data_IF_098922128267
#
_entry.id   IF_098922128267
#
_cell.length_a   1.000
_cell.length_b   1.000
_cell.length_c   1.000
_cell.angle_alpha   90.00
_cell.angle_beta   90.00
_cell.angle_gamma   90.00
#
_symmetry.space_group_name_H-M   'P 1'
#
loop_
_entity.id
_entity.type
_entity.pdbx_description
1 polymer ?
#
# COMPACT_ATOMS: atom_id res chain seq x y z
N UNK A 1 39.96 -5.01 5.74
CA UNK A 1 41.23 -3.70 5.71
C UNK A 1 42.29 -4.85 4.91
N UNK A 2 42.70 -5.40 5.16
CA UNK A 2 43.67 -6.60 4.33
C UNK A 2 43.98 -6.62 2.80
N UNK A 3 42.33 -7.10 2.41
CA UNK A 3 42.13 -6.68 0.79
C UNK A 3 41.83 -5.48 0.12
N UNK A 4 41.75 -4.38 1.01
CA UNK A 4 41.87 -2.89 0.56
C UNK A 4 43.93 -2.13 0.04
N UNK A 5 44.36 -2.43 0.92
CA UNK A 5 45.69 -2.66 1.01
C UNK A 5 46.22 -3.19 0.14
N UNK A 6 45.81 -4.15 -0.18
CA UNK A 6 46.20 -5.66 -1.49
C UNK A 6 46.34 -4.47 -2.69
N UNK A 7 44.63 -4.57 -3.02
CA UNK A 7 44.29 -4.04 -3.83
C UNK A 7 44.51 -2.55 -4.18
N UNK A 8 45.44 -1.56 -3.43
CA UNK A 8 46.02 -0.36 -3.48
C UNK A 8 47.03 0.04 -4.52
N UNK A 9 48.26 -1.36 -3.35
CA UNK A 9 49.31 -2.10 -3.78
C UNK A 9 49.38 -2.69 -5.57
N UNK A 10 48.85 -3.31 -5.51
CA UNK A 10 48.36 -4.19 -7.17
C UNK A 10 47.96 -2.66 -8.29
N UNK A 11 47.33 -1.49 -8.03
CA UNK A 11 46.71 -0.65 -8.69
C UNK A 11 48.18 0.30 -9.14
N UNK A 12 48.85 0.68 -7.56
CA UNK A 12 49.85 1.61 -7.33
C UNK A 12 51.43 0.80 -8.88
N UNK A 13 51.08 -0.67 -8.43
CA UNK A 13 52.74 -1.27 -9.17
C UNK A 13 51.85 -1.33 -10.62
N UNK A 14 50.23 -1.08 -10.77
CA UNK A 14 50.47 -0.88 -12.63
C UNK A 14 50.52 0.40 -13.23
N UNK A 15 49.80 1.60 -12.03
CA UNK A 15 50.13 2.84 -12.74
C UNK A 15 51.84 2.69 -12.90
N UNK A 16 52.43 2.41 -11.98
CA UNK A 16 53.96 2.39 -11.77
C UNK A 16 54.15 2.25 -13.56
N UNK A 17 53.97 0.56 -14.06
CA UNK A 17 54.65 0.09 -15.35
C UNK A 17 54.26 0.57 -15.68
N UNK A 18 53.17 2.09 -16.08
CA UNK A 18 52.30 2.69 -17.51
C UNK A 18 52.96 3.49 -17.51
N UNK A 19 53.26 4.06 -16.38
CA UNK A 19 53.53 5.49 -16.95
C UNK A 19 54.98 5.96 -16.40
N UNK A 20 55.64 4.72 -15.93
CA UNK A 20 57.49 5.16 -15.89
C UNK A 20 57.91 6.00 -14.58
N UNK A 21 57.06 6.65 -13.68
CA UNK A 21 57.06 7.89 -12.66
C UNK A 21 57.83 6.96 -11.40
N UNK A 22 58.68 7.73 -10.89
CA UNK A 22 59.85 7.24 -9.77
C UNK A 22 58.55 6.72 -8.53
N UNK A 23 58.68 5.64 -8.48
CA UNK A 23 57.38 5.61 -7.86
C UNK A 23 57.61 5.49 -6.21
N UNK A 24 58.91 6.30 -5.57
CA UNK A 24 58.78 6.02 -4.08
C UNK A 24 58.34 7.50 -3.74
N UNK A 25 57.85 8.03 -4.42
CA UNK A 25 57.64 9.77 -3.85
C UNK A 25 56.08 9.88 -3.83
N UNK A 26 55.51 8.87 -4.97
CA UNK A 26 53.98 9.23 -5.31
C UNK A 26 53.15 7.99 -4.38
N UNK A 27 53.87 7.03 -4.21
CA UNK A 27 53.04 5.83 -3.32
C UNK A 27 52.63 6.39 -2.58
N UNK A 28 53.05 7.50 -1.40
CA UNK A 28 52.01 7.84 -0.39
C UNK A 28 50.55 8.66 -1.01
N UNK A 29 50.68 9.33 -1.83
CA UNK A 29 49.73 10.51 -2.69
C UNK A 29 48.68 9.07 -3.41
N UNK A 30 49.18 8.53 -4.19
CA UNK A 30 48.42 7.43 -4.45
C UNK A 30 47.76 6.38 -3.72
N UNK A 31 48.44 5.96 -2.54
CA UNK A 31 47.33 5.04 -1.35
C UNK A 31 46.32 6.13 -0.77
N UNK A 32 46.79 7.13 -0.75
CA UNK A 32 45.47 8.37 -0.26
C UNK A 32 44.56 7.92 -1.16
N UNK A 33 45.34 8.31 -2.25
CA UNK A 33 43.88 8.42 -3.70
C UNK A 33 43.00 7.22 -3.55
N UNK A 34 43.66 5.88 -3.53
CA UNK A 34 42.74 5.01 -3.59
C UNK A 34 41.34 4.62 -2.63
N UNK A 35 42.08 4.90 -1.62
CA UNK A 35 42.31 4.83 -0.08
C UNK A 35 40.41 5.62 -0.30
N UNK A 36 40.75 6.85 -0.75
CA UNK A 36 39.48 8.40 -0.52
C UNK A 36 38.59 7.80 -1.98
N UNK A 37 38.91 7.12 -2.68
CA UNK A 37 38.08 6.44 -4.08
C UNK A 37 37.10 5.46 -3.48
N UNK A 38 38.05 4.60 -2.55
CA UNK A 38 37.10 3.51 -2.33
C UNK A 38 35.90 3.98 -1.43
N UNK A 39 36.52 4.37 -0.57
CA UNK A 39 35.42 5.45 0.55
C UNK A 39 34.34 6.44 -0.03
N UNK A 40 34.51 6.59 -0.93
CA UNK A 40 33.87 7.51 -1.64
C UNK A 40 32.51 6.57 -2.82
N UNK A 41 33.28 5.40 -3.18
CA UNK A 41 32.59 4.34 -3.66
C UNK A 41 31.82 3.43 -2.56
N UNK A 42 31.99 3.06 -1.68
CA UNK A 42 31.58 2.48 -0.32
C UNK A 42 30.24 3.62 -0.34
N UNK A 43 30.04 5.14 -0.04
CA UNK A 43 29.40 5.46 0.54
C UNK A 43 28.57 6.05 -0.96
N UNK A 44 28.54 5.97 -2.02
CA UNK A 44 27.66 5.92 -2.77
C UNK A 44 27.13 5.20 -3.35
N UNK A 45 27.59 3.84 -3.56
CA UNK A 45 27.10 2.49 -3.45
C UNK A 45 26.27 1.82 -2.53
N UNK A 46 26.34 2.17 -1.42
CA UNK A 46 25.74 1.53 -0.31
C UNK A 46 24.48 2.44 -0.50
N UNK A 47 24.11 3.57 -0.22
CA UNK A 47 22.65 4.15 -0.93
C UNK A 47 21.75 3.90 -1.73
N UNK A 48 22.15 3.40 -3.25
CA UNK A 48 21.39 2.64 -3.61
C UNK A 48 20.93 1.16 -3.25
N UNK A 49 21.97 0.55 -3.15
CA UNK A 49 21.94 -1.00 -2.54
C UNK A 49 21.16 -1.08 -1.47
N UNK A 50 20.80 -0.22 -0.57
CA UNK A 50 20.38 -0.42 1.17
C UNK A 50 18.62 -0.16 0.43
N UNK A 51 18.63 1.09 -0.26
CA UNK A 51 17.05 1.54 -1.04
C UNK A 51 16.53 0.13 -2.11
N UNK A 52 17.07 -0.61 -2.98
CA UNK A 52 17.18 -1.47 -3.76
C UNK A 52 16.79 -3.01 -2.96
N UNK A 53 17.41 -3.20 -2.04
CA UNK A 53 17.73 -4.63 -0.67
C UNK A 53 16.75 -4.77 0.56
N UNK A 54 16.44 -3.46 1.19
CA UNK A 54 15.55 -3.38 1.99
C UNK A 54 14.06 -3.04 2.20
N UNK A 55 13.85 -2.40 1.17
CA UNK A 55 12.22 -1.85 0.84
C UNK A 55 11.97 -2.40 -0.77
N UNK A 56 11.84 -3.57 -0.82
CA UNK A 56 11.10 -4.42 -1.94
C UNK A 56 10.57 -3.44 -3.12
N UNK A 57 11.26 -3.71 -4.01
CA UNK A 57 11.35 -2.90 -5.28
C UNK A 57 10.60 -1.55 -5.59
N UNK A 58 10.80 -0.91 -6.29
CA UNK A 58 10.79 0.50 -6.59
C UNK A 58 8.82 0.85 -6.94
N UNK A 59 8.26 -0.48 -7.26
CA UNK A 59 7.10 -1.15 -7.89
C UNK A 59 5.88 -0.56 -6.42
N UNK A 60 6.32 -0.76 -4.79
CA UNK A 60 5.72 -0.98 -3.66
C UNK A 60 5.43 0.70 -3.37
N UNK A 61 6.63 1.46 -3.58
CA UNK A 61 6.18 2.89 -2.94
C UNK A 61 5.58 3.85 -4.00
N UNK A 62 5.50 3.26 -5.38
CA UNK A 62 4.74 4.33 -5.89
C UNK A 62 3.40 3.64 -6.26
N UNK A 63 2.97 2.41 -6.02
CA UNK A 63 1.46 2.32 -5.36
C UNK A 63 1.19 2.68 -4.05
N UNK A 64 1.58 2.92 -3.11
CA UNK A 64 1.34 3.56 -1.94
C UNK A 64 1.18 5.03 -2.41
N UNK A 65 1.77 5.81 -2.81
CA UNK A 65 1.63 7.13 -2.93
C UNK A 65 0.80 6.85 -3.81
N UNK A 66 0.32 6.24 -4.72
CA UNK A 66 -0.95 6.05 -6.13
C UNK A 66 -2.33 6.25 -5.06
N UNK A 67 -1.89 5.37 -4.06
CA UNK A 67 -3.10 5.49 -3.39
C UNK A 67 -3.87 6.66 -2.33
N UNK A 68 -2.28 7.06 -2.17
CA UNK A 68 -2.53 8.30 -1.03
C UNK A 68 -3.08 9.41 -1.98
N UNK A 69 -2.60 9.95 -3.13
CA UNK A 69 -2.87 10.72 -4.20
C UNK A 69 -4.23 10.61 -4.65
N UNK A 70 -5.11 9.16 -4.92
CA UNK A 70 -6.01 8.94 -5.28
C UNK A 70 -7.29 9.78 -4.09
N UNK A 71 -6.73 9.44 -2.87
CA UNK A 71 -7.86 9.92 -1.79
C UNK A 71 -7.72 11.40 -1.63
N UNK A 72 -6.79 11.92 -1.73
CA UNK A 72 -6.94 13.50 -2.26
C UNK A 72 -7.71 14.12 -3.09
N UNK A 73 -8.14 13.36 -3.98
CA UNK A 73 -8.83 13.71 -5.46
C UNK A 73 -9.79 13.18 -5.29
N UNK A 74 -11.09 12.43 -4.74
CA UNK A 74 -12.25 12.06 -4.63
C UNK A 74 -13.16 13.12 -4.60
N UNK A 75 -14.25 12.74 -5.67
CA UNK A 75 -15.37 14.28 -5.62
C UNK A 75 -16.31 13.36 -4.46
N UNK A 76 -16.53 14.07 -3.67
CA UNK A 76 -17.96 13.61 -2.50
C UNK A 76 -18.72 13.37 -3.22
N UNK A 77 -19.82 12.54 -2.60
CA UNK A 77 -21.71 12.84 -3.64
C UNK A 77 -21.97 14.35 -3.00
N UNK A 78 -21.41 14.71 -2.18
CA UNK A 78 -22.03 16.15 -1.78
C UNK A 78 -21.31 17.33 -2.56
N UNK A 79 -20.24 17.18 -2.91
CA UNK A 79 -19.40 18.49 -3.60
C UNK A 79 -20.04 18.18 -5.12
N UNK A 80 -20.18 16.75 -5.69
CA UNK A 80 -21.05 16.91 -7.00
C UNK A 80 -22.31 17.46 -6.80
N UNK A 81 -23.26 17.05 -5.84
CA UNK A 81 -24.79 17.97 -5.53
C UNK A 81 -24.55 19.25 -5.65
N UNK A 82 -23.39 19.86 -4.85
CA UNK A 82 -23.35 21.48 -4.63
C UNK A 82 -23.05 21.57 -6.19
N UNK A 83 -22.12 21.30 -7.03
CA UNK A 83 -21.44 21.50 -8.05
C UNK A 83 -23.00 21.66 -9.27
N UNK A 84 -23.82 20.02 -9.17
CA UNK A 84 -24.66 20.40 -10.05
C UNK A 84 -26.02 21.47 -9.99
N UNK A 85 -25.83 21.66 -8.59
CA UNK A 85 -26.77 22.65 -8.06
C UNK A 85 -26.32 24.37 -8.57
N UNK A 86 -25.03 24.51 -8.49
CA UNK A 86 -24.76 25.55 -9.12
C UNK A 86 -24.93 25.68 -10.62
N UNK A 87 -24.52 24.71 -11.03
CA UNK A 87 -24.78 24.65 -12.73
C UNK A 87 -26.35 24.68 -13.19
N UNK A 88 -27.14 23.78 -12.42
CA UNK A 88 -28.68 23.96 -12.24
C UNK A 88 -28.95 25.80 -12.30
N UNK A 89 -28.42 26.28 -11.15
CA UNK A 89 -28.74 27.37 -11.06
C UNK A 89 -28.63 28.63 -12.23
N UNK A 90 -27.06 28.29 -12.23
CA UNK A 90 -26.98 28.90 -13.83
C UNK A 90 -27.73 29.16 -15.23
N UNK A 91 -27.81 27.49 -15.07
CA UNK A 91 -29.26 27.63 -16.15
C UNK A 91 -30.16 28.02 -16.29
N UNK A 92 -30.56 28.20 -14.92
CA UNK A 92 -32.26 29.00 -14.82
C UNK A 92 -31.90 30.30 -15.07
N UNK A 93 -30.74 30.64 -13.96
CA UNK A 93 -30.18 32.27 -14.46
C UNK A 93 -30.57 32.65 -16.04
N UNK A 94 -29.75 31.96 -17.08
CA UNK A 94 -29.43 31.94 -18.00
C UNK A 94 -30.77 32.19 -18.93
N UNK A 95 -31.77 31.41 -18.66
CA UNK A 95 -33.00 31.31 -19.42
C UNK A 95 -34.25 32.29 -18.51
N UNK A 96 -33.66 32.46 -17.34
CA UNK A 96 -34.84 33.54 -16.50
C UNK A 96 -36.13 32.36 -16.22
N UNK A 97 -35.66 31.79 -15.92
CA UNK A 97 -36.71 30.67 -14.87
C UNK A 97 -36.46 30.19 -13.27
N UNK A 98 -37.53 29.81 -13.31
CA UNK A 98 -37.07 29.61 -11.74
C UNK A 98 -36.98 27.82 -11.12
N UNK A 99 -37.52 27.11 -12.22
CA UNK A 99 -37.50 25.85 -12.17
C UNK A 99 -36.78 24.85 -12.77
N UNK A 100 -36.11 23.73 -12.65
CA UNK A 100 -35.56 23.10 -13.17
C UNK A 100 -34.80 21.82 -12.22
N UNK A 101 -34.38 20.82 -12.88
CA UNK A 101 -33.52 19.80 -12.61
C UNK A 101 -32.63 18.84 -12.89
N UNK A 102 -31.91 17.78 -12.22
CA UNK A 102 -30.73 17.43 -12.96
C UNK A 102 -30.74 16.04 -12.21
N UNK A 103 -31.10 15.13 -13.46
CA UNK A 103 -31.42 13.66 -13.38
C UNK A 103 -30.05 12.68 -13.73
N UNK A 104 -29.57 11.77 -12.75
CA UNK A 104 -28.33 10.81 -13.37
C UNK A 104 -29.30 9.81 -13.92
N UNK A 105 -28.81 9.01 -14.66
CA UNK A 105 -29.35 7.44 -15.53
C UNK A 105 -28.65 6.70 -14.94
N UNK A 106 -28.47 5.59 -13.93
CA UNK A 106 -27.11 4.52 -13.85
C UNK A 106 -28.34 3.08 -14.30
N UNK A 107 -27.48 2.34 -14.33
CA UNK A 107 -28.04 0.57 -14.08
C UNK A 107 -29.60 0.34 -13.83
N UNK A 108 -29.47 1.28 -12.37
CA UNK A 108 -30.82 0.80 -11.46
C UNK A 108 -32.26 1.95 -11.89
N UNK A 109 -31.86 2.37 -13.07
CA UNK A 109 -32.99 3.34 -13.62
C UNK A 109 -31.91 5.03 -13.25
N UNK A 110 -33.21 5.89 -12.97
CA UNK A 110 -32.88 7.50 -13.47
C UNK A 110 -33.43 8.31 -11.59
N UNK A 111 -32.25 8.67 -11.32
CA UNK A 111 -32.32 8.69 -9.67
C UNK A 111 -32.34 10.85 -9.79
N UNK A 112 -32.91 11.32 -9.28
CA UNK A 112 -32.98 12.75 -8.92
C UNK A 112 -31.67 13.18 -8.08
N UNK A 113 -30.61 13.82 -8.65
CA UNK A 113 -29.40 14.18 -8.26
C UNK A 113 -29.97 16.36 -7.63
N UNK A 114 -30.27 17.29 -7.92
CA UNK A 114 -30.76 18.11 -7.75
C UNK A 114 -32.20 18.79 -8.40
N UNK A 115 -32.41 19.54 -7.47
CA UNK A 115 -33.92 20.17 -7.79
C UNK A 115 -34.03 21.46 -7.72
N UNK A 116 -34.05 22.56 -8.58
CA UNK A 116 -34.48 24.09 -7.92
C UNK A 116 -35.87 24.08 -8.00
N UNK A 117 -36.02 25.19 -7.71
CA UNK A 117 -37.94 25.92 -7.36
C UNK A 117 -39.02 24.26 -7.05
N UNK A 118 -40.04 25.12 -6.78
CA UNK A 118 -41.40 24.43 -6.18
C UNK A 118 -41.96 23.22 -7.34
N UNK A 119 -41.31 23.27 -8.30
CA UNK A 119 -42.42 22.65 -9.64
C UNK A 119 -42.12 20.75 -9.15
N UNK A 120 -42.54 20.46 -8.56
CA UNK A 120 -42.13 18.28 -8.28
C UNK A 120 -42.14 18.20 -9.85
N UNK A 121 -41.02 17.07 -10.09
CA UNK A 121 -40.64 16.39 -10.68
C UNK A 121 -41.91 15.04 -10.87
N UNK A 122 -42.35 14.97 -12.27
CA UNK A 122 -43.84 14.19 -11.97
C UNK A 122 -42.59 12.58 -12.24
N UNK A 123 -43.21 11.69 -11.22
CA UNK A 123 -42.59 10.30 -11.38
C UNK A 123 -42.28 9.81 -12.43
N UNK A 124 -43.33 9.91 -13.33
CA UNK A 124 -43.10 9.46 -14.58
C UNK A 124 -42.18 9.68 -15.62
N UNK A 125 -41.65 11.15 -15.51
CA UNK A 125 -40.76 11.10 -16.15
C UNK A 125 -38.97 10.78 -16.16
N UNK A 126 -39.04 10.14 -15.03
CA UNK A 126 -37.96 9.35 -14.70
C UNK A 126 -37.60 7.95 -15.45
N UNK A 127 -38.77 7.33 -15.56
CA UNK A 127 -38.98 5.82 -16.15
C UNK A 127 -38.37 5.82 -17.41
N UNK A 128 -39.24 6.85 -18.58
CA UNK A 128 -39.02 6.77 -19.91
C UNK A 128 -37.78 7.82 -20.85
N UNK A 129 -37.02 8.17 -20.02
CA UNK A 129 -36.37 9.48 -20.14
C UNK A 129 -34.98 8.85 -20.91
N UNK A 130 -34.50 7.34 -20.55
CA UNK A 130 -33.68 6.72 -21.23
C UNK A 130 -33.97 6.36 -22.36
N UNK A 131 -34.63 5.84 -23.00
CA UNK A 131 -35.47 5.61 -24.62
C UNK A 131 -35.83 6.75 -25.17
N UNK A 132 -36.24 7.47 -24.63
CA UNK A 132 -36.66 9.00 -25.06
C UNK A 132 -35.34 9.46 -25.40
N UNK A 133 -34.63 9.40 -24.76
CA UNK A 133 -32.84 10.50 -25.05
C UNK A 133 -32.03 9.58 -26.51
N UNK A 134 -32.11 7.96 -26.05
CA UNK A 134 -31.09 7.29 -26.65
C UNK A 134 -31.95 7.15 -28.02
N UNK A 135 -33.19 6.63 -28.15
CA UNK A 135 -34.18 6.28 -29.46
C UNK A 135 -34.55 7.70 -30.01
N UNK A 136 -34.93 8.58 -29.70
CA UNK A 136 -35.17 9.66 -30.04
C UNK A 136 -36.68 9.86 -30.12
N UNK A 137 -37.26 8.70 -29.73
CA UNK A 137 -38.90 8.69 -29.60
C UNK A 137 -39.09 7.65 -28.55
N UNK A 138 -40.16 8.37 -27.59
CA UNK A 138 -40.88 8.41 -27.06
C UNK A 138 -42.36 9.27 -26.33
N UNK A 139 -43.23 8.40 -25.25
CA UNK A 139 -44.53 9.08 -25.70
C UNK A 139 -44.25 10.15 -25.07
N UNK A 140 -44.70 11.69 -25.67
CA UNK A 140 -44.58 12.94 -24.90
C UNK A 140 -43.59 13.96 -25.25
N UNK A 141 -41.90 13.24 -25.55
CA UNK A 141 -40.86 13.60 -26.16
C UNK A 141 -41.25 13.83 -27.55
N UNK A 142 -40.73 15.48 -28.09
CA UNK A 142 -40.41 15.64 -29.22
C UNK A 142 -38.80 16.46 -29.41
N UNK A 143 -37.79 15.92 -30.55
CA UNK A 143 -36.82 17.03 -30.49
C UNK A 143 -36.97 18.69 -30.58
N UNK A 144 -36.42 19.06 -29.92
CA UNK A 144 -36.54 20.51 -29.86
C UNK A 144 -35.69 21.20 -31.44
N UNK A 145 -36.03 21.60 -32.37
CA UNK A 145 -35.16 22.15 -33.39
C UNK A 145 -34.12 22.70 -32.86
N UNK A 146 -33.46 22.39 -32.10
CA UNK A 146 -32.15 22.75 -31.10
C UNK A 146 -31.23 21.62 -30.88
N UNK A 147 -29.64 21.62 -31.36
CA UNK A 147 -29.02 21.09 -30.92
C UNK A 147 -28.86 20.00 -30.28
N UNK A 148 -29.99 18.72 -30.20
CA UNK A 148 -29.74 18.01 -28.89
C UNK A 148 -30.44 17.58 -28.20
N UNK A 149 -31.38 19.11 -28.01
CA UNK A 149 -32.17 19.54 -26.96
C UNK A 149 -33.75 18.53 -27.56
N UNK A 150 -34.26 18.31 -26.30
CA UNK A 150 -35.61 17.79 -26.38
C UNK A 150 -36.85 18.45 -25.68
N UNK A 151 -38.16 18.01 -26.16
CA UNK A 151 -39.52 18.97 -25.40
C UNK A 151 -39.91 17.76 -24.91
N UNK A 152 -40.49 18.31 -23.35
CA UNK A 152 -41.43 17.31 -22.86
C UNK A 152 -42.38 18.14 -21.81
N UNK A 153 -43.76 18.24 -22.25
CA UNK A 153 -44.64 18.96 -21.71
C UNK A 153 -44.55 20.34 -21.55
N UNK A 154 -43.94 20.95 -20.09
CA UNK A 154 -43.17 22.04 -20.13
C UNK A 154 -41.80 22.30 -19.66
N UNK A 155 -41.09 21.21 -20.41
CA UNK A 155 -39.96 20.91 -19.92
C UNK A 155 -38.75 20.73 -20.84
N UNK A 156 -37.97 21.65 -21.03
CA UNK A 156 -36.43 21.07 -21.51
C UNK A 156 -35.65 20.26 -21.37
N UNK A 157 -35.08 19.48 -22.26
CA UNK A 157 -34.58 18.23 -21.31
C UNK A 157 -33.01 18.50 -22.44
N UNK A 158 -31.90 18.58 -21.74
CA UNK A 158 -30.83 18.75 -22.31
C UNK A 158 -30.12 17.48 -22.01
N UNK A 159 -29.73 16.28 -23.24
CA UNK A 159 -29.31 14.85 -23.15
C UNK A 159 -27.32 15.40 -22.10
N UNK A 160 -27.68 15.04 -21.16
CA UNK A 160 -26.02 14.39 -20.74
C UNK A 160 -25.04 13.87 -20.90
N UNK A 161 -24.43 13.52 -21.68
CA UNK A 161 -23.36 12.35 -22.75
C UNK A 161 -22.03 12.49 -22.16
N UNK A 162 -21.76 11.11 -22.38
CA UNK A 162 -20.23 11.15 -21.87
C UNK A 162 -19.47 11.79 -23.25
N UNK A 163 -18.26 12.42 -23.24
CA UNK A 163 -17.69 13.52 -23.89
C UNK A 163 -16.57 12.21 -25.02
N UNK A 164 -16.93 12.78 -26.04
CA UNK A 164 -16.43 10.80 -26.94
C UNK A 164 -14.74 11.90 -27.13
N UNK A 165 -14.37 10.49 -27.32
CA UNK A 165 -12.50 10.77 -27.51
C UNK A 165 -12.69 10.91 -29.20
N UNK A 166 -12.47 11.32 -30.11
CA UNK A 166 -12.55 11.61 -31.46
C UNK A 166 -12.47 10.21 -32.03
N UNK A 167 -11.51 9.70 -31.35
CA UNK A 167 -10.46 8.18 -32.06
C UNK A 167 -11.65 7.03 -31.46
N UNK A 168 -12.55 7.15 -30.81
CA UNK A 168 -13.72 5.81 -30.43
C UNK A 168 -14.51 5.66 -30.93
N UNK A 169 -15.19 6.48 -31.59
CA UNK A 169 -16.49 6.59 -32.87
C UNK A 169 -16.63 5.79 -33.89
N UNK A 170 -16.39 3.95 -33.44
CA UNK A 170 -16.94 3.39 -34.40
C UNK A 170 -19.07 3.14 -34.85
N UNK A 171 -19.17 4.45 -35.24
CA UNK A 171 -20.63 4.73 -35.16
C UNK A 171 -21.86 4.53 -33.90
N UNK A 172 -21.14 4.18 -32.80
CA UNK A 172 -21.79 4.20 -31.30
C UNK A 172 -22.10 5.38 -30.91
N UNK A 173 -23.26 6.10 -30.32
CA UNK A 173 -23.59 7.55 -30.02
C UNK A 173 -22.88 6.90 -28.75
N UNK A 174 -22.18 8.18 -27.91
CA UNK A 174 -21.58 8.43 -26.87
C UNK A 174 -22.71 8.23 -25.48
N UNK A 175 -22.45 7.57 -24.80
CA UNK A 175 -23.48 6.99 -23.39
C UNK A 175 -23.72 8.02 -22.58
N UNK A 176 -25.27 7.83 -22.58
CA UNK A 176 -26.15 8.97 -21.51
C UNK A 176 -25.89 8.79 -20.07
N UNK A 177 -25.31 9.67 -19.77
CA UNK A 177 -24.88 9.72 -17.97
C UNK A 177 -26.20 10.17 -17.76
N UNK A 178 -27.20 11.26 -17.98
CA UNK A 178 -28.19 12.15 -17.13
C UNK A 178 -29.08 13.11 -18.26
N UNK A 179 -30.26 13.89 -17.16
CA UNK A 179 -30.30 14.81 -18.21
C UNK A 179 -30.27 16.12 -17.45
N UNK A 180 -30.54 17.58 -18.03
CA UNK A 180 -30.57 18.67 -17.19
C UNK A 180 -32.08 18.60 -17.52
N UNK A 181 -32.85 19.12 -16.70
CA UNK A 181 -34.31 19.46 -17.37
C UNK A 181 -34.61 21.14 -16.54
N UNK A 182 -35.08 21.61 -17.49
CA UNK A 182 -35.53 23.23 -17.32
C UNK A 182 -37.00 23.52 -17.98
N UNK A 183 -37.76 23.88 -16.56
CA UNK A 183 -39.08 24.05 -16.80
C UNK A 183 -39.26 25.70 -17.60
N UNK A 184 -39.84 25.46 -18.51
CA UNK A 184 -39.80 26.68 -19.69
C UNK A 184 -41.18 26.90 -20.28
N UNK A 185 -41.88 25.94 -19.79
CA UNK A 185 -43.45 26.38 -19.95
C UNK A 185 -44.12 25.89 -21.28
N UNK A 186 -45.53 26.38 -21.66
CA UNK A 186 -46.11 25.68 -22.86
C UNK A 186 -46.08 25.54 -24.11
N UNK A 187 -45.09 27.09 -24.22
CA UNK A 187 -44.75 27.57 -25.54
C UNK A 187 -43.81 27.92 -25.04
N UNK A 188 -42.66 27.69 -24.99
CA UNK A 188 -41.11 28.65 -24.87
C UNK A 188 -40.35 29.13 -25.93
N UNK A 189 -39.94 30.69 -25.70
CA UNK A 189 -39.70 31.14 -27.03
C UNK A 189 -37.94 30.30 -27.25
N UNK A 190 -37.69 30.51 -28.95
CA UNK A 190 -36.16 29.82 -29.02
C UNK A 190 -35.52 31.06 -28.34
N UNK A 191 -34.60 30.31 -28.17
CA UNK A 191 -33.17 31.25 -27.20
C UNK A 191 -32.60 31.91 -28.51
N UNK A 192 -31.93 32.68 -27.97
CA UNK A 192 -30.76 33.21 -28.84
C UNK A 192 -29.72 32.12 -28.99
N UNK A 193 -28.79 32.43 -30.14
CA UNK A 193 -27.85 31.61 -30.54
C UNK A 193 -26.67 31.86 -29.10
N UNK A 194 -26.24 32.75 -28.66
CA UNK A 194 -25.79 32.93 -27.24
C UNK A 194 -25.78 32.05 -26.00
N UNK A 195 -27.53 32.32 -26.42
CA UNK A 195 -27.85 32.09 -25.06
C UNK A 195 -27.89 30.23 -25.17
N UNK A 196 -28.27 29.63 -25.85
CA UNK A 196 -27.98 28.04 -26.86
C UNK A 196 -26.78 27.82 -26.12
N UNK A 197 -25.80 28.72 -26.79
CA UNK A 197 -24.00 28.09 -26.31
C UNK A 197 -23.89 27.98 -24.97
N UNK A 198 -24.11 28.75 -24.19
CA UNK A 198 -24.28 29.18 -22.92
C UNK A 198 -24.67 27.81 -22.22
N UNK A 199 -26.10 27.36 -22.24
CA UNK A 199 -26.43 26.61 -21.98
C UNK A 199 -25.99 24.95 -22.25
N UNK A 200 -25.70 24.67 -23.74
CA UNK A 200 -25.02 23.68 -24.20
C UNK A 200 -23.36 23.97 -23.28
N UNK A 201 -23.06 24.45 -23.31
CA UNK A 201 -21.57 24.29 -22.16
C UNK A 201 -21.70 24.20 -20.88
N UNK A 202 -22.69 24.95 -19.96
CA UNK A 202 -23.23 24.42 -18.72
C UNK A 202 -23.49 22.63 -18.49
N UNK A 203 -24.39 23.00 -19.78
CA UNK A 203 -24.76 20.99 -19.85
C UNK A 203 -23.42 20.16 -20.01
N UNK A 204 -22.58 20.30 -20.73
CA UNK A 204 -21.15 20.21 -20.71
C UNK A 204 -20.47 19.32 -19.73
N UNK A 205 -20.52 21.03 -18.52
CA UNK A 205 -19.62 20.92 -17.56
C UNK A 205 -20.75 20.07 -16.30
N UNK A 206 -21.84 19.73 -16.38
CA UNK A 206 -22.50 18.56 -15.98
C UNK A 206 -22.17 17.25 -16.22
N UNK A 207 -22.25 17.67 -17.30
CA UNK A 207 -22.05 15.77 -17.84
C UNK A 207 -20.43 14.93 -17.70
N UNK A 208 -19.52 16.41 -17.78
CA UNK A 208 -18.03 15.78 -17.56
C UNK A 208 -17.84 15.49 -15.73
N UNK A 209 -18.79 16.09 -14.81
CA UNK A 209 -18.93 16.10 -13.55
C UNK A 209 -19.30 14.60 -13.06
N UNK A 210 -20.80 14.47 -13.95
CA UNK A 210 -21.37 13.32 -13.52
C UNK A 210 -20.06 12.05 -14.36
N UNK A 211 -19.95 12.51 -15.46
CA UNK A 211 -18.70 11.12 -16.07
C UNK A 211 -17.54 10.82 -15.19
N UNK A 212 -16.64 12.03 -14.67
CA UNK A 212 -15.95 11.74 -13.66
C UNK A 212 -16.34 10.73 -12.29
N UNK A 213 -17.88 11.38 -12.14
CA UNK A 213 -18.16 10.70 -10.70
C UNK A 213 -18.21 8.74 -10.99
N UNK A 214 -18.70 8.55 -12.04
CA UNK A 214 -19.08 7.55 -12.42
C UNK A 214 -18.06 6.58 -12.52
N UNK A 215 -17.12 7.31 -13.53
CA UNK A 215 -15.20 6.91 -13.10
C UNK A 215 -14.99 6.67 -11.40
N UNK A 216 -15.03 7.09 -10.70
CA UNK A 216 -14.66 7.27 -9.21
C UNK A 216 -15.35 5.87 -8.78
N UNK A 217 -16.57 6.00 -9.24
CA UNK A 217 -17.64 4.63 -8.45
C UNK A 217 -17.02 3.32 -9.03
N UNK A 218 -16.97 3.51 -10.41
CA UNK A 218 -16.41 2.01 -11.16
C UNK A 218 -14.79 1.69 -9.84
N UNK A 219 -14.02 2.49 -9.83
CA UNK A 219 -13.00 2.15 -9.19
C UNK A 219 -13.04 1.93 -7.75
N UNK A 220 -13.93 2.52 -6.73
CA UNK A 220 -14.71 2.14 -5.91
C UNK A 220 -14.74 0.68 -5.75
N UNK A 221 -15.98 0.09 -6.86
CA UNK A 221 -16.55 -0.99 -6.55
C UNK A 221 -15.62 -2.19 -7.14
N UNK A 222 -14.44 -2.01 -7.85
CA UNK A 222 -13.35 -2.61 -8.12
C UNK A 222 -12.54 -2.57 -6.77
N UNK A 223 -12.48 -1.62 -6.03
CA UNK A 223 -11.60 -1.95 -4.66
C UNK A 223 -12.01 -2.65 -3.92
N UNK A 224 -13.71 -2.41 -3.79
CA UNK A 224 -14.19 -3.58 -2.80
C UNK A 224 -14.10 -5.24 -3.08
N UNK A 225 -14.08 -5.80 -4.47
CA UNK A 225 -13.80 -7.05 -4.70
C UNK A 225 -12.32 -6.90 -4.84
N UNK A 226 -11.55 -6.06 -4.47
CA UNK A 226 -10.09 -6.54 -4.49
C UNK A 226 -9.63 -6.22 -3.12
N UNK A 227 -9.94 -5.84 -2.24
CA UNK A 227 -9.53 -5.71 -1.06
C UNK A 227 -9.83 -7.21 -0.08
N UNK A 228 -11.27 -8.00 -0.42
CA UNK A 228 -11.30 -9.14 0.27
C UNK A 228 -10.18 -10.07 0.03
N UNK A 229 -10.14 -9.70 -1.66
CA UNK A 229 -9.19 -10.86 -2.26
C UNK A 229 -7.51 -10.93 -1.75
N UNK A 230 -6.65 -9.82 -1.48
CA UNK A 230 -5.22 -9.37 -0.88
C UNK A 230 -5.80 -9.95 0.64
N UNK A 231 -6.93 -9.27 1.62
CA UNK A 231 -7.05 -10.46 2.78
C UNK A 231 -6.98 -11.65 2.53
N UNK A 232 -7.77 -12.37 1.62
CA UNK A 232 -7.37 -13.93 1.59
C UNK A 232 -6.47 -14.29 1.16
N UNK A 233 -5.64 -13.73 0.55
CA UNK A 233 -4.28 -13.66 0.10
C UNK A 233 -3.14 -13.71 1.46
N UNK A 234 -3.61 -12.87 2.24
CA UNK A 234 -2.76 -12.25 3.44
C UNK A 234 -2.60 -13.36 4.46
N UNK A 235 -4.31 -13.84 4.53
CA UNK A 235 -4.95 -15.02 5.36
C UNK A 235 -3.71 -15.75 4.97
N UNK A 236 -3.89 -16.56 3.82
CA UNK A 236 -3.19 -17.72 3.13
C UNK A 236 -1.69 -17.52 3.46
N UNK A 237 -1.27 -16.33 3.00
CA UNK A 237 0.66 -16.57 3.64
C UNK A 237 0.77 -16.26 5.23
N UNK A 238 -0.40 -15.72 6.01
CA UNK A 238 -0.54 -15.79 7.81
C UNK A 238 -0.70 -17.57 7.62
N UNK A 239 -1.57 -18.30 7.00
CA UNK A 239 -2.04 -19.79 7.16
C UNK A 239 -0.86 -20.56 6.63
N UNK A 240 -0.13 -19.74 5.50
CA UNK A 240 1.46 -20.45 5.43
C UNK A 240 2.24 -20.20 5.69
N UNK A 241 2.49 -19.33 6.43
CA UNK A 241 3.10 -19.18 7.57
C UNK A 241 2.96 -20.39 9.00
N UNK A 242 1.44 -20.57 9.36
CA UNK A 242 1.25 -21.62 9.80
C UNK A 242 1.22 -23.18 9.43
N UNK A 243 1.50 -23.22 7.94
CA UNK A 243 1.95 -24.43 6.98
C UNK A 243 3.53 -24.70 7.63
N UNK A 244 3.82 -23.40 7.85
CA UNK A 244 5.45 -23.33 8.57
C UNK A 244 5.61 -24.69 10.02
N UNK A 245 4.08 -24.44 10.61
CA UNK A 245 4.11 -25.14 11.81
C UNK A 245 3.49 -26.56 11.46
N UNK A 246 3.01 -26.67 10.46
CA UNK A 246 3.14 -28.13 9.87
C UNK A 246 4.25 -28.76 9.50
N UNK A 247 5.45 -28.11 8.85
CA UNK A 247 6.33 -28.39 8.30
C UNK A 247 7.56 -28.63 9.50
N UNK A 248 7.33 -27.14 10.74
CA UNK A 248 8.11 -27.75 11.94
C UNK A 248 7.37 -29.16 13.03
N UNK A 249 6.54 -29.85 12.58
CA UNK A 249 6.15 -30.83 13.35
C UNK A 249 6.96 -31.83 12.12
N UNK A 250 7.16 -31.80 11.24
CA UNK A 250 7.26 -32.97 10.42
C UNK A 250 9.54 -32.71 10.63
N UNK A 251 9.47 -32.10 11.67
CA UNK A 251 11.13 -32.34 12.44
C UNK A 251 11.82 -31.99 11.42
N UNK A 252 12.27 -30.70 10.74
CA UNK A 252 13.18 -30.12 9.69
C UNK A 252 12.92 -28.38 10.37
N UNK A 253 13.34 -28.27 11.54
CA UNK A 253 13.28 -26.38 11.31
C UNK A 253 14.33 -25.50 11.26
N UNK A 254 15.66 -26.36 10.96
CA UNK A 254 17.49 -26.20 10.45
C UNK A 254 17.12 -25.63 8.86
N UNK A 255 15.93 -26.12 7.89
CA UNK A 255 15.94 -25.98 6.88
C UNK A 255 14.99 -24.88 6.09
N UNK A 256 14.37 -24.61 7.30
CA UNK A 256 13.27 -23.61 7.20
C UNK A 256 13.43 -22.13 6.77
N UNK A 257 13.72 -21.46 5.93
CA UNK A 257 14.19 -19.97 6.10
C UNK A 257 13.52 -18.84 6.71
N UNK A 258 12.23 -19.26 7.12
CA UNK A 258 11.81 -18.32 7.46
C UNK A 258 11.71 -18.05 9.30
N UNK A 259 12.82 -19.44 10.45
CA UNK A 259 12.53 -19.31 11.74
C UNK A 259 13.49 -18.10 11.69
N UNK A 260 14.27 -17.73 10.42
CA UNK A 260 15.12 -16.85 11.38
C UNK A 260 13.96 -15.20 11.42
N UNK A 261 12.82 -15.22 10.85
CA UNK A 261 12.00 -14.01 11.15
C UNK A 261 11.36 -14.39 12.16
N UNK A 262 11.10 -15.67 12.58
CA UNK A 262 9.87 -15.75 13.70
C UNK A 262 10.85 -15.10 14.80
N UNK A 263 12.13 -16.08 14.84
CA UNK A 263 12.51 -15.65 16.19
C UNK A 263 13.17 -14.09 16.38
N UNK A 264 13.53 -13.59 15.16
CA UNK A 264 13.84 -11.99 15.31
C UNK A 264 12.27 -11.63 15.72
N UNK A 265 11.34 -11.73 15.11
CA UNK A 265 9.68 -11.06 15.67
C UNK A 265 9.48 -11.97 17.23
N UNK A 266 9.91 -12.33 17.51
CA UNK A 266 9.63 -12.51 19.37
C UNK A 266 10.65 -12.02 19.89
N UNK A 267 11.92 -11.93 19.37
CA UNK A 267 13.10 -10.90 20.43
C UNK A 267 12.87 -9.80 20.60
N UNK A 268 12.30 -9.17 19.30
CA UNK A 268 11.66 -7.73 19.35
C UNK A 268 10.29 -7.84 20.30
N UNK A 269 9.60 -8.36 19.94
CA UNK A 269 8.42 -8.66 20.86
C UNK A 269 8.38 -9.46 22.39
N UNK A 270 9.56 -9.84 23.00
CA UNK A 270 10.28 -10.53 24.01
C UNK A 270 9.69 -10.09 25.52
N UNK A 271 9.03 -9.20 25.51
CA UNK A 271 8.42 -8.96 26.85
C UNK A 271 7.01 -8.41 26.53
N UNK A 272 5.98 -9.00 25.51
CA UNK A 272 4.51 -8.98 25.16
C UNK A 272 4.63 -8.12 23.75
N UNK A 273 3.48 -8.54 23.17
CA UNK A 273 2.88 -8.27 21.72
C UNK A 273 2.15 -9.34 20.99
N UNK A 274 1.19 -8.81 20.00
CA UNK A 274 0.94 -10.03 19.05
C UNK A 274 1.67 -10.80 18.50
N UNK A 275 2.90 -10.46 18.04
CA UNK A 275 4.28 -11.28 17.83
C UNK A 275 4.93 -12.33 18.72
N UNK A 276 4.96 -12.02 19.91
CA UNK A 276 5.11 -12.85 20.62
C UNK A 276 3.86 -14.18 21.07
N UNK A 277 2.47 -13.71 21.27
CA UNK A 277 1.17 -14.47 21.78
C UNK A 277 0.89 -15.43 20.61
N UNK A 278 1.20 -14.86 19.05
CA UNK A 278 0.69 -15.41 17.92
C UNK A 278 1.57 -15.86 17.43
N UNK A 279 2.78 -16.05 18.17
CA UNK A 279 4.13 -16.46 17.04
C UNK A 279 4.23 -17.99 16.86
N UNK A 280 4.53 -18.52 15.17
CA UNK A 280 4.51 -19.86 15.12
C UNK A 280 5.63 -20.54 15.60
N UNK A 281 6.35 -20.17 16.45
CA UNK A 281 7.22 -21.11 17.47
C UNK A 281 6.52 -21.31 18.49
N UNK A 282 5.74 -21.29 19.14
CA UNK A 282 4.57 -21.61 19.85
C UNK A 282 4.06 -22.91 19.85
N UNK A 283 4.37 -23.23 18.57
CA UNK A 283 3.89 -24.65 18.25
C UNK A 283 4.63 -25.94 18.14
N UNK A 284 6.05 -24.94 18.68
CA UNK A 284 7.34 -26.12 18.63
C UNK A 284 7.23 -26.76 19.86
N UNK A 285 7.73 -28.06 20.06
CA UNK A 285 7.60 -29.34 21.10
C UNK A 285 8.32 -28.88 22.15
N UNK A 286 9.68 -28.26 21.95
CA UNK A 286 10.45 -27.81 22.76
C UNK A 286 9.70 -26.51 23.57
N UNK A 287 8.95 -25.45 23.23
CA UNK A 287 8.01 -24.47 24.00
C UNK A 287 6.65 -25.52 24.60
N UNK A 288 6.08 -26.31 23.96
CA UNK A 288 5.19 -26.91 24.79
C UNK A 288 5.79 -28.18 25.62
N UNK A 289 6.96 -28.19 25.98
CA UNK A 289 8.05 -28.85 27.03
C UNK A 289 8.08 -27.85 28.37
N UNK A 290 8.57 -26.56 27.50
CA UNK A 290 8.11 -25.79 28.64
C UNK A 290 7.48 -25.23 29.56
N UNK A 291 5.64 -25.34 29.12
CA UNK A 291 4.53 -24.88 29.22
C UNK A 291 4.63 -25.56 30.62
N UNK A 292 4.73 -25.26 31.73
CA UNK A 292 4.87 -26.19 33.25
C UNK A 292 3.30 -25.75 33.69
N UNK A 293 2.17 -26.53 33.42
CA UNK A 293 1.04 -25.99 34.44
C UNK A 293 -0.09 -24.84 33.58
N UNK A 294 -0.28 -23.89 34.34
CA UNK A 294 -1.05 -22.69 34.12
C UNK A 294 -0.68 -21.62 33.69
N UNK A 295 1.05 -21.59 33.42
CA UNK A 295 2.13 -20.66 32.75
C UNK A 295 1.19 -20.23 30.86
N UNK A 296 1.22 -19.17 30.64
CA UNK A 296 0.93 -18.52 29.42
C UNK A 296 1.97 -19.18 28.42
N UNK A 297 1.36 -19.35 27.18
CA UNK A 297 2.03 -19.79 26.36
C UNK A 297 3.58 -19.00 25.68
N UNK A 298 2.94 -17.69 25.87
CA UNK A 298 4.22 -16.70 26.09
C UNK A 298 5.25 -16.70 26.57
N UNK A 299 4.96 -17.11 28.14
CA UNK A 299 5.72 -17.37 28.99
C UNK A 299 6.65 -18.73 29.12
N UNK A 300 6.66 -19.29 28.23
CA UNK A 300 7.28 -20.67 28.03
C UNK A 300 7.94 -20.37 27.06
N UNK A 301 7.42 -19.69 25.79
CA UNK A 301 8.36 -19.35 24.83
C UNK A 301 9.87 -18.04 25.10
N UNK A 302 9.11 -17.38 25.85
CA UNK A 302 10.40 -16.41 26.55
C UNK A 302 11.26 -17.24 27.13
N UNK A 303 10.91 -18.46 27.63
CA UNK A 303 11.57 -19.28 28.56
C UNK A 303 12.88 -20.25 27.59
N UNK A 304 12.20 -20.42 26.80
CA UNK A 304 12.98 -21.35 25.23
C UNK A 304 14.15 -20.09 24.73
N UNK A 305 13.61 -18.84 24.50
CA UNK A 305 14.71 -18.07 24.05
C UNK A 305 15.43 -17.45 24.96
N UNK A 306 15.54 -17.23 25.88
CA UNK A 306 16.33 -17.15 27.17
C UNK A 306 17.46 -18.37 27.48
N UNK A 307 16.77 -19.87 26.97
CA UNK A 307 18.03 -20.49 27.27
C UNK A 307 18.71 -20.77 25.95
N UNK A 308 17.74 -20.15 24.98
CA UNK A 308 19.07 -20.41 23.54
C UNK A 308 19.61 -19.17 23.72
N UNK A 309 19.48 -17.99 24.08
CA UNK A 309 20.27 -16.74 24.63
C UNK A 309 21.62 -17.04 25.26
N UNK A 310 21.19 -17.88 26.54
CA UNK A 310 22.11 -18.85 27.25
C UNK A 310 23.51 -18.98 26.62
N UNK A 311 22.59 -20.15 25.54
CA UNK A 311 23.78 -21.03 25.06
C UNK A 311 25.13 -20.30 24.02
N UNK A 312 24.62 -19.20 23.85
CA UNK A 312 25.24 -18.17 22.44
C UNK A 312 26.51 -17.55 23.21
N UNK A 313 26.00 -17.64 24.96
CA UNK A 313 27.80 -16.79 26.08
C UNK A 313 28.72 -17.91 26.06
N UNK A 314 29.56 -16.88 25.66
CA UNK A 314 31.12 -17.48 25.48
C UNK A 314 31.07 -18.52 27.30
N UNK A 315 32.51 -18.83 27.46
CA UNK A 315 32.82 -19.63 28.76
C UNK A 315 33.92 -18.21 29.24
N UNK A 316 33.80 -18.33 30.62
CA UNK A 316 34.39 -17.48 31.01
C UNK A 316 33.20 -15.94 32.11
N UNK A 317 34.44 -15.07 32.46
CA UNK A 317 33.42 -13.83 33.00
C UNK A 317 33.28 -13.15 31.99
N UNK A 318 32.20 -12.03 32.01
CA UNK A 318 31.61 -11.28 31.24
C UNK A 318 32.66 -9.87 30.44
N UNK A 319 32.96 -9.80 29.57
CA UNK A 319 33.47 -9.15 28.39
C UNK A 319 33.11 -8.49 27.59
N UNK A 320 33.21 -6.98 27.51
CA UNK A 320 32.68 -6.66 26.43
C UNK A 320 33.47 -6.39 25.43
N UNK A 321 34.00 -7.56 25.06
CA UNK A 321 35.23 -8.33 24.04
C UNK A 321 34.22 -8.62 22.75
N UNK A 322 35.42 -8.90 21.50
CA UNK A 322 34.74 -9.26 20.42
C UNK A 322 33.79 -10.87 20.58
N UNK A 323 34.78 -11.74 21.60
CA UNK A 323 33.76 -13.01 21.77
C UNK A 323 32.44 -13.03 22.12
N UNK A 324 32.57 -11.75 23.33
CA UNK A 324 30.93 -11.76 23.76
C UNK A 324 30.19 -10.69 23.35
N UNK A 325 29.92 -10.16 22.07
CA UNK A 325 29.49 -9.44 21.14
C UNK A 325 28.60 -9.82 20.97
N UNK A 326 28.19 -11.30 20.36
CA UNK A 326 26.94 -11.21 19.64
C UNK A 326 25.78 -11.43 21.14
N UNK A 327 26.17 -12.21 21.98
CA UNK A 327 25.67 -12.46 23.43
C UNK A 327 25.16 -11.04 24.17
N UNK A 328 26.34 -9.99 24.44
CA UNK A 328 25.99 -8.65 24.91
C UNK A 328 25.05 -8.24 23.93
N UNK A 329 24.62 -7.95 22.65
CA UNK A 329 23.59 -7.66 21.65
C UNK A 329 22.19 -8.15 22.08
N UNK A 330 22.57 -9.61 21.98
CA UNK A 330 21.05 -9.98 22.34
C UNK A 330 20.27 -9.71 23.74
N UNK A 331 21.51 -9.72 25.07
CA UNK A 331 20.88 -9.28 26.34
C UNK A 331 20.68 -7.97 26.34
N UNK A 332 21.47 -6.37 25.84
CA UNK A 332 20.99 -5.36 26.40
C UNK A 332 20.27 -4.96 24.90
N UNK A 333 20.02 -5.43 24.01
CA UNK A 333 18.87 -5.15 22.91
C UNK A 333 17.53 -5.57 23.42
N UNK A 334 17.61 -6.83 23.53
CA UNK A 334 16.13 -7.41 23.67
C UNK A 334 15.57 -7.91 25.13
N UNK A 335 16.48 -8.04 25.88
CA UNK A 335 16.34 -8.78 27.01
C UNK A 335 16.37 -7.14 28.42
N UNK A 336 17.04 -6.65 27.86
CA UNK A 336 17.10 -5.51 28.70
C UNK A 336 16.46 -4.06 27.70
N UNK A 337 15.68 -4.36 26.78
CA UNK A 337 15.39 -3.16 25.82
C UNK A 337 15.84 -1.95 25.49
N UNK A 338 17.57 -1.99 25.63
CA UNK A 338 17.78 -0.91 25.27
C UNK A 338 17.91 -0.31 24.15
N UNK A 339 18.10 1.18 23.65
CA UNK A 339 17.97 1.54 22.21
C UNK A 339 19.15 0.82 21.16
N UNK A 340 19.04 1.07 19.96
CA UNK A 340 20.13 -0.01 19.20
C UNK A 340 21.30 1.08 19.45
N UNK A 341 21.28 2.66 19.55
CA UNK A 341 22.22 3.61 19.39
C UNK A 341 22.98 3.66 20.65
N UNK A 342 22.38 3.15 21.65
CA UNK A 342 23.24 3.49 23.38
C UNK A 342 23.57 2.06 23.55
N UNK A 343 23.27 0.36 22.81
CA UNK A 343 23.88 -0.23 22.73
C UNK A 343 24.96 -0.46 22.26
N UNK A 344 24.86 -0.14 20.57
CA UNK A 344 26.29 0.37 19.81
C UNK A 344 27.06 1.55 20.53
N UNK A 345 27.04 2.27 20.81
CA UNK A 345 27.73 2.91 22.10
C UNK A 345 28.63 2.52 23.54
N UNK A 346 27.71 1.64 24.11
CA UNK A 346 28.00 1.00 25.06
C UNK A 346 29.22 -0.16 24.85
N UNK A 347 28.95 -1.03 23.41
CA UNK A 347 29.90 -1.82 22.68
C UNK A 347 31.03 -1.11 22.19
N UNK A 348 30.93 0.33 22.16
CA UNK A 348 32.05 0.64 21.40
C UNK A 348 32.02 -0.08 19.62
N UNK A 349 30.62 0.04 19.24
CA UNK A 349 30.53 -0.86 17.86
C UNK A 349 29.58 0.45 17.20
N UNK A 350 29.88 0.77 15.68
CA UNK A 350 28.94 1.40 15.01
C UNK A 350 27.64 0.72 14.91
N UNK A 351 26.68 1.89 14.46
CA UNK A 351 25.23 1.44 14.68
C UNK A 351 25.06 0.62 13.24
N UNK A 352 25.66 0.76 12.25
CA UNK A 352 25.64 -0.14 11.38
C UNK A 352 26.24 -1.45 11.72
N UNK A 353 26.79 -1.46 12.38
CA UNK A 353 28.28 -2.84 12.53
C UNK A 353 27.19 -3.50 13.82
N UNK A 354 26.12 -2.97 14.89
CA UNK A 354 25.44 -3.29 15.53
C UNK A 354 24.20 -4.03 14.97
N UNK A 355 23.54 -3.62 14.33
CA UNK A 355 22.70 -4.49 13.22
C UNK A 355 23.24 -5.48 12.58
N UNK A 356 24.48 -5.83 11.78
CA UNK A 356 24.88 -6.92 11.32
C UNK A 356 24.89 -8.00 11.98
N UNK A 357 25.76 -7.60 13.06
CA UNK A 357 25.97 -8.53 14.37
C UNK A 357 24.81 -8.81 15.41
N UNK A 358 24.13 -8.18 15.51
CA UNK A 358 22.37 -8.42 15.79
C UNK A 358 21.56 -9.32 14.65
N UNK A 359 22.30 -9.68 13.30
CA UNK A 359 21.59 -10.43 12.49
C UNK A 359 22.27 -12.01 12.51
N UNK A 360 23.42 -12.01 12.88
CA UNK A 360 24.27 -12.99 13.13
C UNK A 360 23.79 -13.66 14.67
N UNK A 361 23.73 -12.98 15.90
CA UNK A 361 22.87 -13.27 17.17
C UNK A 361 21.84 -14.01 16.68
N UNK A 362 20.94 -13.57 15.98
CA UNK A 362 19.75 -14.08 16.22
C UNK A 362 19.50 -15.21 15.02
N UNK A 363 21.05 -15.51 14.12
CA UNK A 363 20.84 -16.78 13.32
C UNK A 363 21.10 -17.66 14.41
N UNK A 364 22.14 -17.21 15.29
CA UNK A 364 22.55 -18.30 16.11
C UNK A 364 21.50 -19.05 17.13
N UNK A 365 20.37 -17.86 17.48
CA UNK A 365 19.73 -17.83 18.45
C UNK A 365 18.72 -19.47 17.81
N UNK A 366 18.35 -19.03 16.30
CA UNK A 366 17.30 -19.43 15.63
C UNK A 366 17.94 -20.87 15.47
N UNK A 367 19.41 -21.35 15.13
CA UNK A 367 20.12 -22.85 15.54
C UNK A 367 19.92 -23.49 16.19
N UNK A 368 20.02 -22.79 17.40
CA UNK A 368 19.95 -23.56 18.69
C UNK A 368 18.63 -23.76 19.29
N UNK A 369 17.60 -22.80 19.07
CA UNK A 369 16.28 -23.49 19.32
C UNK A 369 15.76 -24.65 18.39
N UNK A 370 16.49 -24.44 16.98
CA UNK A 370 16.08 -26.14 16.07
C UNK A 370 16.97 -27.20 16.57
N UNK A 371 18.42 -27.26 17.22
CA UNK A 371 18.73 -28.06 17.66
C UNK A 371 17.66 -28.25 19.16
N UNK A 372 17.18 -27.23 20.03
CA UNK A 372 16.52 -27.92 21.02
C UNK A 372 15.61 -28.60 20.61
N UNK A 373 14.95 -28.30 19.73
CA UNK A 373 13.47 -28.65 18.78
C UNK A 373 14.12 -30.35 18.46
N UNK A 374 14.97 -30.55 17.87
CA UNK A 374 15.56 -31.40 17.24
C UNK A 374 15.84 -32.67 18.39
N UNK A 375 16.52 -32.21 19.51
CA UNK A 375 16.61 -33.27 20.60
C UNK A 375 15.35 -33.42 21.81
N UNK A 376 14.29 -32.50 21.42
CA UNK A 376 13.00 -32.42 22.20
C UNK A 376 12.52 -33.93 21.69
N UNK A 377 12.35 -34.84 23.20
CA UNK A 377 11.81 -36.15 23.13
C UNK A 377 10.35 -36.50 22.44
N UNK A 378 9.85 -36.96 21.73
CA UNK A 378 8.69 -37.26 20.85
C UNK A 378 7.51 -37.96 22.25
N UNK A 379 6.98 -37.32 23.25
CA UNK A 379 6.44 -37.63 24.22
C UNK A 379 4.78 -37.19 24.17
N UNK A 380 3.45 -37.83 24.12
CA UNK A 380 2.73 -37.54 23.98
C UNK A 380 2.38 -36.46 25.27
N UNK A 381 1.81 -35.43 25.29
CA UNK A 381 1.70 -34.79 26.75
C UNK A 381 0.41 -35.81 27.07
N UNK A 382 0.81 -36.09 28.29
CA UNK A 382 0.45 -37.14 29.46
C UNK A 382 -0.47 -36.07 30.01
N UNK A 383 -2.17 -36.11 29.56
CA UNK A 383 -3.15 -35.66 30.25
C UNK A 383 -2.69 -36.10 31.61
N UNK A 384 -2.55 -35.00 32.50
CA UNK A 384 -2.85 -35.17 34.37
C UNK A 384 -4.50 -34.85 34.66
N UNK A 385 -4.90 -36.34 34.49
CA UNK A 385 -6.15 -35.86 35.17
C UNK A 385 -6.00 -35.60 37.05
N UNK A 386 -6.69 -34.67 37.12
CA UNK A 386 -7.48 -34.53 38.37
C UNK A 386 -7.96 -33.08 37.94
#
# INVERSE_FOLDING_TARGET
>A
MAWAVVAAYVFVNWLERRFGIDGMLWLPVAMVGVLLLAQFSITVVRLPLERWLFYGGSADRYDVQRVQHLSERLLTAADLRQFLESVLAASCDTLRITSGFVMQLGERGAELQVQVGSQQLPAAAAADARAALDNGSAAGYQPANLQGIFHWGEYWLLPLRELAVEEELDGAQPELLGMLGLHVGLAPQVPEEAVLATLLVLASRAAEALQDRRRQQQLFQSLDVLVPQVESIQRLRAAAAYNGAAALASGRLIDNPDVFQWVKDALVHYWGGPKLTSNPLLALRVVKQALQGDENPAEALRGVLRDAIEYVRPAGQRKYTGDWLLYNILELRFVQRRKSSEVARQLSVSEADLFRKQRVAVEQVARKIAEMEAHAPDQPVVAVEH
#
